data_IF_432842070912
#
_entry.id   IF_432842070912
#
_cell.length_a   1.000
_cell.length_b   1.000
_cell.length_c   1.000
_cell.angle_alpha   90.00
_cell.angle_beta   90.00
_cell.angle_gamma   90.00
#
_symmetry.space_group_name_H-M   'P 1'
#
loop_
_entity.id
_entity.type
_entity.pdbx_description
1 polymer ?
#
# COMPACT_ATOMS: atom_id res chain seq x y z
N UNK A 1 6.82 20.42 5.18
CA UNK A 1 5.74 19.85 6.50
C UNK A 1 6.29 18.51 5.66
N UNK A 2 6.55 17.36 6.85
CA UNK A 2 7.15 16.10 6.51
C UNK A 2 5.70 15.02 6.94
N UNK A 3 5.61 14.42 5.93
CA UNK A 3 4.15 13.17 5.64
C UNK A 3 5.25 12.07 5.94
N UNK A 4 4.75 11.25 6.95
CA UNK A 4 4.66 9.49 7.39
C UNK A 4 4.76 8.69 6.81
N UNK A 5 5.17 8.19 5.99
CA UNK A 5 4.29 6.70 5.19
C UNK A 5 4.91 5.82 6.11
N UNK A 6 4.03 4.72 6.44
CA UNK A 6 4.05 3.48 6.92
C UNK A 6 3.31 2.25 6.41
N UNK A 7 3.86 1.32 6.08
CA UNK A 7 3.87 0.69 4.23
C UNK A 7 4.61 -0.12 4.27
N UNK A 8 4.23 -0.73 2.85
CA UNK A 8 5.33 -1.67 2.28
C UNK A 8 5.50 -0.98 1.48
N UNK A 9 7.66 -1.80 1.63
CA UNK A 9 8.08 -1.64 -0.06
C UNK A 9 8.21 -3.54 -0.09
N UNK A 10 7.89 -3.24 -1.87
CA UNK A 10 7.61 -4.65 -2.49
C UNK A 10 8.46 -4.28 -3.53
N UNK A 11 8.74 -6.00 -4.41
CA UNK A 11 9.44 -6.16 -6.06
C UNK A 11 7.83 -6.72 -6.03
N UNK A 12 7.81 -6.04 -7.28
CA UNK A 12 6.23 -6.64 -8.82
C UNK A 12 7.05 -7.54 -9.82
N UNK A 13 6.69 -8.53 -9.43
CA UNK A 13 7.96 -9.18 -10.47
C UNK A 13 6.78 -9.45 -11.66
N UNK A 14 6.72 -9.47 -13.20
CA UNK A 14 5.60 -9.48 -13.97
C UNK A 14 5.95 -10.60 -14.68
N UNK A 15 5.40 -11.75 -15.22
CA UNK A 15 5.79 -12.47 -16.28
C UNK A 15 4.40 -12.73 -16.90
N UNK A 16 5.05 -12.59 -18.10
CA UNK A 16 3.53 -12.74 -19.38
C UNK A 16 3.81 -14.22 -19.84
N UNK A 17 2.72 -14.99 -20.11
CA UNK A 17 2.53 -16.26 -20.54
C UNK A 17 1.80 -16.23 -21.89
N UNK A 18 2.74 -16.47 -22.84
CA UNK A 18 1.83 -16.71 -23.90
C UNK A 18 0.98 -17.62 -24.48
N UNK A 19 0.23 -18.16 -23.52
CA UNK A 19 -1.31 -19.39 -23.58
C UNK A 19 -2.03 -18.62 -22.76
N UNK A 20 -3.07 -19.02 -22.33
CA UNK A 20 -4.24 -18.82 -21.40
C UNK A 20 -4.09 -20.15 -20.54
N UNK A 21 -4.41 -19.75 -19.35
CA UNK A 21 -4.17 -20.49 -17.99
C UNK A 21 -5.85 -21.83 -18.54
N UNK A 22 -6.75 -20.98 -18.82
CA UNK A 22 -7.82 -22.16 -19.59
C UNK A 22 -7.45 -23.52 -20.17
N UNK A 23 -6.42 -23.18 -20.72
CA UNK A 23 -6.04 -24.12 -21.82
C UNK A 23 -4.84 -25.29 -21.03
N UNK A 24 -4.42 -25.07 -19.92
CA UNK A 24 -3.28 -25.73 -19.26
C UNK A 24 -3.93 -26.29 -17.83
N UNK A 25 -4.73 -25.62 -17.49
CA UNK A 25 -5.45 -26.40 -16.26
C UNK A 25 -6.95 -26.83 -16.89
N UNK A 26 -7.08 -27.53 -16.34
CA UNK A 26 -8.23 -29.44 -16.69
C UNK A 26 -8.83 -28.83 -15.08
N UNK A 27 -10.27 -28.10 -15.54
CA UNK A 27 -10.81 -27.68 -14.40
C UNK A 27 -11.39 -28.96 -13.44
N UNK A 28 -11.73 -29.91 -13.50
CA UNK A 28 -12.06 -31.53 -13.43
C UNK A 28 -11.12 -32.37 -12.30
N UNK A 29 -9.26 -31.48 -12.86
CA UNK A 29 -8.44 -32.41 -12.06
C UNK A 29 -7.92 -30.93 -11.07
N UNK A 30 -8.15 -30.17 -10.48
CA UNK A 30 -7.68 -28.95 -9.80
C UNK A 30 -6.99 -29.76 -8.55
N UNK A 31 -8.14 -30.65 -7.90
CA UNK A 31 -6.73 -31.46 -6.65
C UNK A 31 -5.94 -32.25 -6.68
N UNK A 32 -5.70 -32.19 -8.23
CA UNK A 32 -3.84 -33.14 -8.44
C UNK A 32 -3.39 -31.60 -9.32
N UNK A 33 -3.77 -30.71 -9.33
CA UNK A 33 -2.71 -29.66 -9.89
C UNK A 33 -1.26 -29.43 -9.83
N UNK A 34 -0.86 -29.66 -11.00
CA UNK A 34 0.33 -29.80 -11.44
C UNK A 34 0.79 -29.23 -12.92
N UNK A 35 0.95 -27.89 -12.85
CA UNK A 35 1.20 -26.84 -14.21
C UNK A 35 2.41 -26.22 -13.73
N UNK A 36 3.26 -26.14 -15.17
CA UNK A 36 3.90 -25.34 -15.15
C UNK A 36 4.10 -24.13 -16.74
N UNK A 37 3.98 -22.68 -16.36
CA UNK A 37 3.68 -21.86 -17.51
C UNK A 37 5.51 -21.77 -17.88
N UNK A 38 5.39 -21.75 -18.89
CA UNK A 38 6.88 -21.31 -19.56
C UNK A 38 6.57 -19.93 -20.01
N UNK A 39 6.99 -19.04 -19.09
CA UNK A 39 7.25 -17.48 -19.21
C UNK A 39 8.61 -16.69 -20.23
N UNK A 40 8.27 -16.49 -21.42
CA UNK A 40 9.56 -15.82 -22.38
C UNK A 40 9.87 -14.30 -21.84
N UNK A 41 9.15 -13.74 -21.00
CA UNK A 41 9.45 -12.31 -20.92
C UNK A 41 9.14 -12.09 -18.69
N UNK A 42 10.16 -11.32 -18.63
CA UNK A 42 9.90 -11.20 -16.80
C UNK A 42 10.81 -9.83 -17.17
N UNK A 43 9.95 -9.12 -16.00
CA UNK A 43 10.38 -7.67 -15.68
C UNK A 43 10.27 -7.87 -13.82
N UNK A 44 10.83 -7.29 -13.66
CA UNK A 44 11.15 -6.85 -11.75
C UNK A 44 10.78 -4.83 -11.90
N UNK A 45 9.55 -4.61 -10.80
CA UNK A 45 9.13 -3.44 -10.80
C UNK A 45 9.39 -3.13 -9.53
N UNK A 46 9.23 -1.35 -8.96
CA UNK A 46 9.33 -0.77 -7.49
C UNK A 46 7.86 -0.98 -7.25
N UNK A 47 7.35 -1.85 -6.88
CA UNK A 47 6.11 -2.13 -5.91
C UNK A 47 6.15 -1.23 -4.18
N UNK A 48 4.92 -1.72 -3.62
CA UNK A 48 4.99 -1.45 -2.09
C UNK A 48 4.13 -0.12 -2.18
N UNK A 49 3.28 0.05 -1.52
CA UNK A 49 2.27 0.95 -1.36
C UNK A 49 3.04 2.67 -0.41
N UNK A 50 4.16 2.00 0.19
CA UNK A 50 4.61 3.02 1.22
C UNK A 50 5.75 4.09 -0.67
N UNK A 51 6.53 2.80 -1.20
CA UNK A 51 7.34 3.40 -2.33
C UNK A 51 6.82 4.24 -3.00
N UNK A 52 5.14 3.83 -3.41
CA UNK A 52 4.02 4.51 -4.33
C UNK A 52 3.80 5.59 -3.90
N UNK A 53 3.35 6.16 -2.62
CA UNK A 53 2.94 6.98 -1.88
C UNK A 53 3.64 8.09 -1.66
N UNK A 54 4.87 7.65 -1.15
CA UNK A 54 6.23 8.19 -1.05
C UNK A 54 7.07 9.23 -2.62
N UNK A 55 6.61 8.16 -3.41
CA UNK A 55 7.14 8.62 -4.82
C UNK A 55 6.06 9.67 -5.59
N UNK A 56 4.62 9.62 -5.22
CA UNK A 56 3.78 10.73 -5.78
C UNK A 56 3.91 11.83 -4.98
N UNK A 57 4.15 11.79 -3.55
CA UNK A 57 4.21 12.96 -2.71
C UNK A 57 5.31 13.44 -3.48
N UNK A 58 6.32 13.25 -3.71
CA UNK A 58 7.67 13.62 -3.69
C UNK A 58 7.13 14.49 -5.07
N UNK A 59 6.48 13.87 -6.37
CA UNK A 59 6.37 14.33 -7.43
C UNK A 59 5.23 16.00 -7.35
N UNK A 60 4.48 15.49 -6.37
CA UNK A 60 3.83 17.31 -5.29
C UNK A 60 4.78 17.98 -4.88
N UNK A 61 5.85 17.66 -4.95
CA UNK A 61 6.98 18.79 -3.81
C UNK A 61 6.59 18.40 -2.43
N UNK A 62 6.18 17.76 -1.75
CA UNK A 62 6.28 16.81 -0.68
C UNK A 62 7.52 16.84 0.03
N UNK A 63 7.36 16.75 1.46
CA UNK A 63 8.61 15.72 2.07
C UNK A 63 7.96 13.92 2.45
N UNK A 64 8.38 13.35 2.06
CA UNK A 64 7.81 11.82 1.86
C UNK A 64 8.98 11.14 3.19
N UNK A 65 8.65 10.76 4.25
CA UNK A 65 9.43 10.15 4.96
C UNK A 65 8.69 8.47 5.32
N UNK A 66 9.67 7.81 4.76
CA UNK A 66 9.35 6.17 4.85
C UNK A 66 9.50 5.40 6.04
N UNK A 67 8.37 4.79 6.84
CA UNK A 67 8.74 4.13 7.62
C UNK A 67 8.61 2.66 7.38
N UNK A 68 9.38 1.80 7.10
CA UNK A 68 9.41 0.18 5.79
C UNK A 68 10.19 -0.61 6.73
N UNK A 69 9.72 -2.22 6.44
CA UNK A 69 10.49 -3.05 6.81
C UNK A 69 11.05 -3.76 5.47
N UNK A 70 12.57 -4.47 5.32
CA UNK A 70 12.83 -4.78 3.72
C UNK A 70 13.76 -5.27 4.27
N UNK A 71 14.27 -6.32 3.23
CA UNK A 71 15.72 -7.89 3.52
C UNK A 71 16.60 -6.98 2.60
N UNK A 72 17.78 -8.06 2.98
CA UNK A 72 18.56 -8.14 2.41
C UNK A 72 19.27 -7.90 1.10
N UNK A 73 17.76 -8.27 -0.07
CA UNK A 73 17.54 -7.82 -1.20
C UNK A 73 17.31 -6.73 -2.25
N UNK A 74 17.13 -5.73 -0.76
CA UNK A 74 16.60 -4.45 -0.51
C UNK A 74 17.60 -3.10 -1.45
N UNK A 75 18.74 -3.50 -1.77
CA UNK A 75 19.76 -2.39 -2.14
C UNK A 75 19.25 -1.38 -3.74
N UNK A 76 18.85 -2.56 -4.06
CA UNK A 76 18.36 -1.61 -5.54
C UNK A 76 17.14 -0.83 -5.60
N UNK A 77 16.49 -1.32 -4.67
CA UNK A 77 15.08 -0.37 -4.45
C UNK A 77 15.45 0.67 -3.91
N UNK A 78 16.61 0.77 -2.63
CA UNK A 78 17.19 1.45 -2.14
C UNK A 78 18.15 2.83 -2.12
N UNK A 79 18.56 1.78 -3.71
CA UNK A 79 19.39 2.90 -4.29
C UNK A 79 18.41 3.71 -5.25
N UNK A 80 17.27 3.81 -5.68
CA UNK A 80 16.48 3.95 -6.66
C UNK A 80 15.72 5.13 -5.59
N UNK A 81 15.38 4.97 -4.22
CA UNK A 81 14.87 6.01 -3.50
C UNK A 81 16.04 6.85 -3.13
N UNK A 82 17.01 6.67 -2.89
CA UNK A 82 18.20 7.76 -2.99
C UNK A 82 18.35 8.67 -3.86
N UNK A 83 18.17 8.11 -5.31
CA UNK A 83 18.42 9.06 -6.79
C UNK A 83 17.54 9.78 -6.29
N UNK A 84 16.05 9.47 -6.31
CA UNK A 84 14.76 10.19 -5.96
C UNK A 84 14.93 11.07 -4.86
N UNK A 85 15.83 11.16 -4.03
CA UNK A 85 15.73 12.36 -2.86
C UNK A 85 14.64 11.72 -2.13
N UNK A 86 14.50 11.12 -1.81
CA UNK A 86 13.60 10.06 -0.35
C UNK A 86 14.26 9.66 0.60
N UNK A 87 14.13 9.90 1.92
CA UNK A 87 14.68 9.69 2.90
C UNK A 87 14.43 8.28 3.06
N UNK A 88 15.62 7.52 3.28
CA UNK A 88 15.79 5.94 3.53
C UNK A 88 15.85 5.90 4.81
N UNK A 89 16.64 6.66 5.75
CA UNK A 89 16.76 6.34 6.92
C UNK A 89 16.11 6.11 8.31
N UNK A 90 14.65 5.72 7.55
CA UNK A 90 13.58 4.92 8.66
C UNK A 90 13.47 3.48 7.92
N UNK A 91 13.81 3.20 7.19
CA UNK A 91 13.62 2.01 6.53
C UNK A 91 14.77 1.00 7.14
N UNK A 92 14.21 0.01 7.66
CA UNK A 92 15.01 -1.28 8.21
C UNK A 92 15.05 -2.02 7.17
N UNK A 93 16.50 -2.89 7.10
CA UNK A 93 16.83 -3.93 6.60
C UNK A 93 16.54 -4.89 7.57
N UNK A 94 16.30 -6.23 7.52
CA UNK A 94 16.77 -7.44 7.78
C UNK A 94 17.40 -8.29 6.94
N UNK A 95 18.63 -8.58 7.64
CA UNK A 95 19.47 -9.45 6.94
C UNK A 95 18.72 -11.10 7.00
N UNK A 96 19.14 -11.86 5.90
CA UNK A 96 18.19 -13.26 5.92
C UNK A 96 17.16 -13.18 5.71
N UNK A 97 16.06 -12.19 5.52
CA UNK A 97 14.73 -12.35 4.95
C UNK A 97 15.09 -11.25 3.55
N UNK A 98 14.21 -11.75 2.90
CA UNK A 98 14.01 -11.37 1.62
C UNK A 98 12.72 -10.06 1.99
N UNK A 99 12.70 -9.21 0.73
CA UNK A 99 11.77 -7.92 0.43
C UNK A 99 10.37 -8.64 0.13
N UNK A 100 9.15 -8.10 -0.12
CA UNK A 100 8.24 -8.38 -0.33
C UNK A 100 8.17 -8.40 -1.95
N UNK A 101 7.66 -9.19 -2.08
CA UNK A 101 7.32 -10.05 -3.64
C UNK A 101 6.31 -10.24 -4.00
N UNK A 102 5.20 -9.79 -4.78
CA UNK A 102 4.43 -9.97 -6.16
C UNK A 102 5.22 -11.22 -7.10
N UNK A 103 4.80 -11.79 -7.44
CA UNK A 103 5.43 -12.70 -8.39
C UNK A 103 3.92 -12.78 -9.14
N UNK A 104 3.59 -11.83 -10.67
CA UNK A 104 2.30 -11.98 -10.96
C UNK A 104 2.69 -12.73 -12.59
N UNK A 105 1.89 -13.67 -13.34
CA UNK A 105 1.99 -14.54 -14.07
C UNK A 105 0.61 -14.38 -15.01
N UNK A 106 0.52 -13.30 -15.82
CA UNK A 106 -0.38 -12.59 -16.42
C UNK A 106 -0.43 -13.69 -18.35
N UNK A 107 -1.96 -14.32 -18.42
CA UNK A 107 -2.18 -14.66 -19.85
C UNK A 107 -2.53 -13.69 -20.83
N UNK A 108 -2.73 -14.56 -21.94
CA UNK A 108 -2.82 -13.37 -23.34
C UNK A 108 -4.93 -12.78 -23.02
N UNK A 109 -5.50 -13.58 -22.20
CA UNK A 109 -6.99 -12.93 -21.55
C UNK A 109 -6.80 -12.22 -20.40
N UNK A 110 -5.45 -11.60 -20.00
CA UNK A 110 -5.04 -10.36 -19.03
C UNK A 110 -5.91 -11.66 -17.67
N UNK A 111 -6.14 -13.08 -17.52
CA UNK A 111 -6.10 -13.33 -16.30
C UNK A 111 -4.57 -13.20 -15.78
N UNK A 112 -5.07 -13.39 -14.19
CA UNK A 112 -3.52 -13.42 -13.49
C UNK A 112 -3.39 -14.23 -12.38
N UNK A 113 -2.31 -14.74 -11.75
CA UNK A 113 -1.78 -15.97 -11.24
C UNK A 113 -0.87 -15.12 -10.11
N UNK A 114 -1.49 -14.93 -9.18
CA UNK A 114 -0.06 -14.02 -8.21
C UNK A 114 0.00 -14.74 -6.70
N UNK A 115 0.93 -15.32 -6.51
CA UNK A 115 2.16 -15.47 -5.25
C UNK A 115 2.50 -14.31 -4.93
N UNK A 116 2.41 -13.68 -3.50
CA UNK A 116 2.41 -12.56 -2.68
C UNK A 116 3.62 -13.48 -1.64
N UNK A 117 4.57 -13.21 -1.49
CA UNK A 117 5.44 -13.68 -0.12
C UNK A 117 5.82 -11.90 0.32
N UNK A 118 5.67 -11.86 1.83
CA UNK A 118 5.63 -10.91 2.62
C UNK A 118 7.10 -10.57 2.61
N UNK A 119 7.43 -12.15 3.14
CA UNK A 119 9.04 -11.23 3.76
C UNK A 119 9.31 -10.52 5.37
N UNK A 120 9.96 -9.68 5.11
CA UNK A 120 10.51 -8.95 5.68
C UNK A 120 9.27 -7.81 6.22
N UNK A 121 8.17 -7.28 5.27
CA UNK A 121 6.87 -6.72 5.77
C UNK A 121 6.28 -7.11 7.12
N UNK A 122 6.36 -8.28 7.21
CA UNK A 122 5.57 -9.22 8.69
C UNK A 122 5.99 -8.18 9.56
N UNK A 123 7.51 -7.93 9.71
CA UNK A 123 8.31 -7.55 10.92
C UNK A 123 8.36 -6.02 11.01
N UNK A 124 7.45 -5.26 10.51
CA UNK A 124 7.21 -3.91 9.92
C UNK A 124 7.06 -3.32 11.90
N UNK A 125 6.05 -4.06 12.79
CA UNK A 125 5.94 -3.74 14.54
C UNK A 125 7.53 -3.49 14.78
N UNK A 126 8.84 -3.74 14.13
CA UNK A 126 9.65 -3.37 14.74
C UNK A 126 10.01 -1.45 14.37
N UNK A 127 9.40 -1.37 13.51
CA UNK A 127 9.80 0.11 13.21
C UNK A 127 8.82 0.85 14.39
N UNK A 128 8.88 1.68 15.12
CA UNK A 128 8.59 2.77 16.00
C UNK A 128 8.35 4.30 15.63
N UNK A 129 7.44 4.74 15.89
CA UNK A 129 6.78 5.96 15.47
C UNK A 129 7.81 7.06 15.97
N UNK A 130 8.17 6.84 17.71
CA UNK A 130 9.05 7.67 18.67
C UNK A 130 10.49 7.83 17.58
N UNK A 131 10.87 6.26 17.04
CA UNK A 131 12.14 6.50 16.69
C UNK A 131 12.16 7.88 15.54
N UNK A 132 11.14 7.72 14.62
CA UNK A 132 11.16 8.76 13.61
C UNK A 132 10.99 10.11 14.34
N UNK A 133 10.20 10.63 15.39
CA UNK A 133 9.49 12.17 16.05
C UNK A 133 10.72 12.40 16.43
N UNK A 134 11.88 11.37 17.43
CA UNK A 134 13.06 11.53 17.96
C UNK A 134 14.31 12.37 17.17
N UNK A 135 14.42 11.04 15.83
CA UNK A 135 15.42 11.67 15.05
C UNK A 135 15.11 13.33 14.41
N UNK A 136 14.00 13.29 13.69
CA UNK A 136 13.66 14.67 13.50
C UNK A 136 13.82 15.93 14.06
N UNK A 137 13.59 15.28 15.64
CA UNK A 137 14.10 16.61 16.08
C UNK A 137 15.48 16.94 17.00
N UNK A 138 15.80 15.58 16.75
CA UNK A 138 17.49 15.57 16.60
C UNK A 138 18.00 16.36 15.69
N UNK A 139 17.79 16.27 14.38
CA UNK A 139 17.93 16.75 13.39
C UNK A 139 17.44 18.17 12.90
N UNK A 140 16.99 18.99 13.93
CA UNK A 140 16.06 19.62 13.89
C UNK A 140 15.26 20.06 12.56
N UNK A 141 15.11 19.06 11.70
CA UNK A 141 13.82 19.11 10.66
C UNK A 141 12.15 19.40 11.06
N UNK A 142 11.86 19.44 9.94
CA UNK A 142 10.24 19.46 10.42
C UNK A 142 9.65 18.62 10.78
N UNK A 143 8.51 18.94 11.73
CA UNK A 143 7.95 17.77 12.73
C UNK A 143 7.26 16.97 11.02
N UNK A 144 6.96 15.85 11.58
CA UNK A 144 5.53 14.89 11.06
C UNK A 144 4.47 15.72 11.57
N UNK A 145 4.00 15.88 10.46
CA UNK A 145 2.39 16.89 10.38
C UNK A 145 1.18 16.09 10.08
N UNK A 146 1.58 14.81 9.11
CA UNK A 146 0.25 14.02 8.90
C UNK A 146 1.34 12.66 8.65
N UNK A 147 0.47 11.53 9.28
CA UNK A 147 1.05 10.11 8.51
C UNK A 147 0.21 9.73 7.54
N UNK A 148 -0.01 8.22 7.30
CA UNK A 148 -0.42 7.12 6.16
C UNK A 148 0.26 6.31 7.11
N UNK A 149 -1.18 5.23 7.20
CA UNK A 149 -0.94 3.99 7.74
C UNK A 149 -1.67 2.93 6.54
N UNK A 150 -0.73 2.26 5.35
CA UNK A 150 -1.14 1.50 4.13
C UNK A 150 -0.55 0.05 4.77
N UNK A 151 -1.21 -0.92 3.64
CA UNK A 151 -0.74 -2.01 3.60
C UNK A 151 0.41 -2.36 4.24
N UNK A 152 0.60 -3.54 5.18
CA UNK A 152 1.83 -3.46 5.53
C UNK A 152 1.67 -5.17 6.32
N UNK A 153 2.69 -5.38 7.60
CA UNK A 153 2.62 -6.42 8.31
C UNK A 153 1.29 -6.14 9.23
N UNK A 154 0.44 -7.27 9.57
CA UNK A 154 -0.97 -6.60 10.43
C UNK A 154 -0.27 -6.07 11.70
N UNK A 155 0.72 -6.79 12.20
CA UNK A 155 1.06 -6.25 13.26
C UNK A 155 1.56 -4.75 13.57
N UNK A 156 2.12 -4.50 12.37
CA UNK A 156 2.34 -2.89 12.34
C UNK A 156 1.57 -2.19 11.99
N UNK A 157 0.66 -2.46 10.80
CA UNK A 157 -0.45 -1.37 10.75
C UNK A 157 -1.45 -1.72 12.18
N UNK A 158 -1.29 -2.51 12.90
CA UNK A 158 -1.78 -2.15 14.18
C UNK A 158 -1.03 -1.29 15.34
N UNK A 159 -0.17 -1.70 15.52
CA UNK A 159 1.24 -0.47 16.64
C UNK A 159 1.10 0.69 15.75
N UNK A 160 1.29 0.72 14.41
CA UNK A 160 1.27 2.36 14.35
C UNK A 160 0.27 3.09 13.99
N UNK A 161 -0.98 2.86 14.31
CA UNK A 161 -2.26 3.62 14.07
C UNK A 161 -2.28 3.82 15.56
N UNK A 162 -1.52 2.94 16.67
CA UNK A 162 -1.78 3.40 18.12
C UNK A 162 -0.84 4.06 18.60
N UNK A 163 0.29 4.22 17.95
CA UNK A 163 1.55 5.02 18.02
C UNK A 163 1.26 6.07 17.34
N UNK A 164 0.79 6.39 16.05
CA UNK A 164 0.29 7.82 15.99
C UNK A 164 -0.66 8.52 16.85
N UNK A 165 -1.91 7.61 17.07
CA UNK A 165 -2.40 8.20 18.15
C UNK A 165 -2.53 8.56 19.23
N UNK A 166 -1.42 8.02 19.97
CA UNK A 166 -0.64 8.67 20.98
C UNK A 166 -0.04 9.49 21.04
N UNK A 167 0.65 9.73 19.88
CA UNK A 167 1.82 10.73 19.94
C UNK A 167 1.04 12.01 18.75
N UNK A 168 -0.29 12.02 18.96
CA UNK A 168 -1.14 13.05 18.52
C UNK A 168 -0.52 13.70 17.00
N UNK A 169 -0.26 12.51 16.65
CA UNK A 169 -0.51 12.68 15.02
C UNK A 169 -1.29 12.58 14.30
N UNK A 170 -1.69 13.49 13.19
CA UNK A 170 -3.13 12.97 12.62
C UNK A 170 -2.74 12.08 11.12
N UNK A 171 -3.37 11.26 11.04
CA UNK A 171 -3.29 9.97 9.98
C UNK A 171 -4.18 9.77 9.24
N UNK A 172 -4.03 9.26 8.32
CA UNK A 172 -5.03 8.85 6.85
C UNK A 172 -4.68 7.18 7.42
N UNK A 173 -6.01 6.15 7.65
CA UNK A 173 -5.44 4.86 7.87
C UNK A 173 -5.80 4.22 6.49
N UNK A 174 -5.24 3.62 5.56
CA UNK A 174 -5.38 3.22 4.44
C UNK A 174 -5.58 1.45 4.70
N UNK A 175 -6.71 1.01 4.65
CA UNK A 175 -6.37 -0.45 5.65
C UNK A 175 -5.99 -1.40 3.90
N UNK A 176 -6.37 -1.28 2.54
CA UNK A 176 -6.15 -1.31 1.32
C UNK A 176 -6.08 -3.18 1.62
N UNK A 177 -5.63 -3.39 0.66
CA UNK A 177 -5.53 -4.93 0.36
C UNK A 177 -4.72 -5.74 1.83
N UNK A 178 -4.81 -5.21 2.84
CA UNK A 178 -4.64 -5.65 4.91
C UNK A 178 -5.81 -5.98 5.13
N UNK A 179 -7.09 -5.36 4.36
CA UNK A 179 -8.59 -4.68 5.35
C UNK A 179 -8.99 -6.90 5.98
N UNK A 180 -8.59 -7.68 5.01
CA UNK A 180 -9.03 -8.64 5.27
C UNK A 180 -8.11 -9.49 6.44
N UNK A 181 -7.04 -8.78 6.93
CA UNK A 181 -6.46 -9.02 8.03
C UNK A 181 -6.75 -9.05 9.50
N UNK A 182 -7.85 -8.15 9.51
CA UNK A 182 -8.56 -7.62 10.59
C UNK A 182 -10.40 -7.98 10.80
N UNK A 183 -10.65 -8.18 12.30
CA UNK A 183 -11.87 -8.65 12.37
C UNK A 183 -12.56 -7.31 12.10
N UNK A 184 -13.91 -7.55 12.21
CA UNK A 184 -15.08 -5.79 12.50
C UNK A 184 -14.95 -4.84 13.45
N UNK A 185 -14.00 -5.87 14.82
CA UNK A 185 -13.96 -4.67 16.00
C UNK A 185 -12.92 -4.17 15.91
N UNK A 186 -11.92 -4.63 15.46
CA UNK A 186 -10.63 -4.52 15.01
C UNK A 186 -10.22 -3.07 14.20
N UNK A 187 -11.45 -3.09 12.73
CA UNK A 187 -11.02 -2.52 12.00
C UNK A 187 -11.96 -1.38 12.80
N UNK A 188 -13.20 -1.34 13.23
CA UNK A 188 -13.90 -0.05 13.84
C UNK A 188 -12.59 0.96 14.51
N UNK A 189 -11.84 -0.18 15.57
CA UNK A 189 -10.93 0.52 16.65
C UNK A 189 -10.47 1.02 16.07
N UNK A 190 -9.47 0.79 14.55
CA UNK A 190 -8.73 1.24 14.09
C UNK A 190 -8.92 2.93 12.87
N UNK A 191 -10.39 2.53 12.44
CA UNK A 191 -10.90 3.77 12.31
C UNK A 191 -11.16 4.75 13.25
N UNK A 192 -11.57 4.48 14.35
CA UNK A 192 -12.00 5.43 15.51
C UNK A 192 -10.48 6.03 15.96
N UNK A 193 -9.26 5.52 16.03
CA UNK A 193 -7.87 6.49 16.09
C UNK A 193 -7.62 7.41 14.59
N UNK A 194 -7.76 6.47 13.73
CA UNK A 194 -7.70 7.80 12.47
C UNK A 194 -8.41 8.74 12.37
N UNK A 195 -7.75 9.71 11.38
CA UNK A 195 -8.01 11.00 11.13
C UNK A 195 -8.93 11.10 10.26
N UNK A 196 -8.50 9.93 9.31
CA UNK A 196 -9.03 10.15 8.15
C UNK A 196 -8.81 8.40 7.81
N UNK A 197 -10.43 8.05 6.70
CA UNK A 197 -10.40 6.66 5.87
C UNK A 197 -9.97 7.24 4.83
N UNK A 198 -9.38 6.04 4.11
CA UNK A 198 -9.19 6.11 2.91
C UNK A 198 -9.36 4.60 2.69
N UNK A 199 -10.19 3.95 1.17
CA UNK A 199 -10.35 2.87 0.74
C UNK A 199 -11.09 3.32 -0.54
N UNK A 200 -11.15 1.51 -1.27
CA UNK A 200 -11.89 1.53 -3.01
C UNK A 200 -13.31 1.53 -2.26
N UNK A 201 -13.73 1.64 -3.62
CA UNK A 201 -15.60 1.20 -4.04
C UNK A 201 -15.62 -0.45 -2.74
N UNK A 202 -14.31 -1.09 -3.72
CA UNK A 202 -14.98 -2.55 -2.89
C UNK A 202 -14.37 -2.85 -1.13
N UNK A 203 -13.20 -2.16 -1.12
CA UNK A 203 -12.63 -2.28 0.52
C UNK A 203 -14.33 -1.55 1.04
N UNK A 204 -14.79 -0.18 0.72
CA UNK A 204 -15.65 0.87 1.41
C UNK A 204 -16.45 -0.51 1.31
N UNK A 205 -16.93 -1.55 0.70
CA UNK A 205 -18.00 -2.49 0.83
C UNK A 205 -17.63 -3.73 1.95
N UNK A 206 -16.44 -4.11 1.77
CA UNK A 206 -16.00 -4.78 2.59
C UNK A 206 -15.87 -4.38 4.16
N UNK A 207 -15.27 -3.12 4.21
CA UNK A 207 -15.33 -2.47 5.34
C UNK A 207 -16.75 -2.46 6.13
N UNK A 208 -17.85 -1.95 5.52
CA UNK A 208 -19.21 -1.62 5.74
C UNK A 208 -19.79 -3.07 6.13
N UNK A 209 -19.34 -4.06 5.09
CA UNK A 209 -19.93 -5.44 5.66
C UNK A 209 -19.51 -6.26 7.38
N UNK A 210 -18.17 -5.90 7.53
CA UNK A 210 -17.24 -6.35 8.40
C UNK A 210 -17.69 -5.77 9.74
N UNK A 211 -17.69 -4.27 9.51
CA UNK A 211 -18.15 -3.54 11.12
C UNK A 211 -19.79 -3.01 11.07
N UNK A 212 -21.00 -3.66 9.90
CA UNK A 212 -21.85 -3.76 10.23
C UNK A 212 -22.49 -1.90 10.38
N UNK A 213 -21.41 -1.29 9.79
CA UNK A 213 -21.75 -0.08 9.20
C UNK A 213 -21.95 0.58 8.16
N UNK A 214 -22.63 1.31 7.70
CA UNK A 214 -22.43 2.13 6.29
C UNK A 214 -21.50 2.73 6.50
N UNK A 215 -20.98 3.27 5.08
CA UNK A 215 -19.86 4.17 4.77
C UNK A 215 -20.32 5.54 5.06
N UNK A 216 -21.93 6.56 5.67
CA UNK A 216 -21.97 7.19 6.12
C UNK A 216 -21.60 7.20 7.62
N UNK A 217 -22.06 6.36 7.98
CA UNK A 217 -21.79 6.31 9.56
C UNK A 217 -20.54 5.92 10.11
N UNK A 218 -19.41 5.61 9.02
CA UNK A 218 -17.89 5.07 9.17
C UNK A 218 -17.28 7.03 8.84
N UNK A 219 -18.20 7.59 8.16
CA UNK A 219 -17.66 8.82 7.92
C UNK A 219 -17.71 9.76 9.04
N UNK A 220 -18.62 9.48 9.74
CA UNK A 220 -18.86 10.76 10.78
C UNK A 220 -17.86 9.93 12.61
N UNK A 221 -17.21 8.55 12.18
CA UNK A 221 -16.19 8.39 12.88
C UNK A 221 -14.43 9.08 12.64
N UNK A 222 -14.61 9.73 11.75
CA UNK A 222 -13.33 10.11 11.08
C UNK A 222 -13.76 11.74 10.94
N UNK A 223 -12.64 12.68 10.52
CA UNK A 223 -12.79 13.78 9.99
C UNK A 223 -13.23 14.17 8.31
N UNK A 224 -12.86 12.82 7.69
CA UNK A 224 -13.06 12.36 6.47
C UNK A 224 -13.32 10.98 5.78
N UNK A 225 -14.36 10.61 5.28
CA UNK A 225 -13.68 8.85 4.77
C UNK A 225 -13.93 9.26 3.20
N UNK A 226 -12.73 8.74 2.87
CA UNK A 226 -12.80 9.20 1.16
C UNK A 226 -13.01 7.69 0.41
N UNK A 227 -13.35 7.61 -0.14
CA UNK A 227 -13.15 6.45 -1.10
C UNK A 227 -13.63 6.81 -2.91
N UNK A 228 -12.69 6.47 -3.29
CA UNK A 228 -12.35 5.98 -4.74
C UNK A 228 -12.83 5.05 -5.41
N UNK A 229 -13.76 5.35 -6.75
CA UNK A 229 -14.58 4.58 -7.26
C UNK A 229 -14.14 4.45 -9.04
N UNK A 230 -12.47 4.71 -8.76
CA UNK A 230 -11.89 4.47 -10.23
C UNK A 230 -12.24 5.62 -11.42
N UNK A 231 -12.49 5.19 -12.84
CA UNK A 231 -13.47 5.89 -13.44
C UNK A 231 -14.11 6.71 -13.13
N UNK A 232 -15.22 6.35 -11.71
CA UNK A 232 -16.20 7.56 -11.73
C UNK A 232 -15.85 8.60 -10.41
N UNK A 233 -14.82 8.81 -10.43
CA UNK A 233 -14.09 9.88 -9.57
C UNK A 233 -13.95 8.93 -8.20
N UNK A 234 -14.67 9.91 -7.04
CA UNK A 234 -13.99 9.73 -5.68
C UNK A 234 -15.71 10.14 -4.86
N UNK A 235 -16.07 9.69 -3.99
CA UNK A 235 -17.52 9.74 -2.72
C UNK A 235 -16.09 10.40 -1.43
N UNK A 236 -16.34 11.40 -0.84
CA UNK A 236 -16.20 12.08 0.62
C UNK A 236 -17.30 11.98 1.38
N UNK A 237 -17.39 11.21 2.47
CA UNK A 237 -18.03 11.56 3.57
C UNK A 237 -17.19 12.97 4.94
N UNK A 238 -17.95 13.37 5.12
CA UNK A 238 -17.15 14.86 6.43
C UNK A 238 -18.23 15.56 6.64
N UNK A 239 -17.93 15.00 8.12
CA UNK A 239 -19.68 16.42 8.33
C UNK A 239 -21.02 15.79 8.33
N UNK A 240 -20.99 14.67 8.70
CA UNK A 240 -22.56 14.36 8.12
C UNK A 240 -23.19 14.41 6.65
N UNK A 241 -22.16 15.00 5.77
CA UNK A 241 -22.73 14.95 4.36
C UNK A 241 -21.21 14.18 3.10
N UNK A 242 -22.01 14.07 1.90
CA UNK A 242 -21.09 13.39 0.81
C UNK A 242 -21.48 14.48 -0.07
N UNK A 243 -20.12 14.15 -0.45
CA UNK A 243 -19.37 15.35 -1.66
C UNK A 243 -18.98 14.52 -2.24
N UNK A 244 -19.40 14.20 -3.84
CA UNK A 244 -19.27 13.74 -5.44
C UNK A 244 -17.52 14.39 -5.84
N UNK A 245 -16.59 13.85 -5.96
CA UNK A 245 -15.56 14.25 -6.91
C UNK A 245 -15.76 13.70 -8.26
N UNK A 246 -15.79 14.45 -9.20
CA UNK A 246 -15.76 13.52 -10.61
C UNK A 246 -14.36 13.46 -11.27
N UNK A 247 -14.62 12.60 -11.78
CA UNK A 247 -12.77 11.93 -12.69
C UNK A 247 -11.96 13.17 -13.37
N UNK A 248 -11.10 12.75 -13.44
CA UNK A 248 -10.29 13.50 -14.47
C UNK A 248 -10.15 12.47 -15.22
N UNK A 249 -10.18 13.27 -16.90
CA UNK A 249 -10.00 12.08 -18.05
C UNK A 249 -8.45 12.07 -18.33
N UNK A 250 -8.05 10.27 -17.52
CA UNK A 250 -6.67 10.30 -17.91
C UNK A 250 -6.37 10.19 -19.32
N UNK A 251 -5.36 10.41 -19.87
CA UNK A 251 -4.58 9.95 -21.26
C UNK A 251 -4.45 8.83 -21.08
N UNK A 252 -4.07 7.77 -20.08
CA UNK A 252 -3.90 6.20 -20.34
C UNK A 252 -4.20 5.90 -18.36
N UNK A 253 -4.89 5.30 -18.69
CA UNK A 253 -5.67 4.49 -17.37
C UNK A 253 -4.36 3.42 -16.90
N UNK A 254 -3.96 3.24 -15.73
CA UNK A 254 -3.04 2.70 -15.15
C UNK A 254 -3.90 1.93 -13.61
N UNK A 255 -3.78 1.28 -13.69
CA UNK A 255 -4.08 0.25 -11.95
C UNK A 255 -2.66 0.03 -11.20
N UNK A 256 -2.91 -0.33 -9.82
CA UNK A 256 -2.14 -0.18 -9.02
C UNK A 256 -0.78 -1.26 -9.65
N UNK A 257 -1.05 -2.31 -10.21
CA UNK A 257 0.18 -2.68 -10.83
C UNK A 257 1.06 -2.01 -11.91
N UNK A 258 0.52 -0.93 -12.37
CA UNK A 258 1.13 0.37 -12.84
C UNK A 258 1.79 1.15 -12.47
N UNK A 259 1.29 1.96 -11.44
CA UNK A 259 2.14 2.86 -10.80
C UNK A 259 3.63 2.37 -10.09
N UNK A 260 4.18 1.46 -10.63
CA UNK A 260 5.58 1.52 -10.65
C UNK A 260 6.17 2.60 -10.73
N UNK A 261 7.00 3.00 -9.91
CA UNK A 261 8.12 4.11 -10.28
C UNK A 261 8.98 3.88 -11.45
N UNK A 262 8.56 4.92 -12.25
CA UNK A 262 9.27 5.01 -13.84
C UNK A 262 10.10 4.65 -13.91
N UNK A 263 10.31 3.47 -14.35
CA UNK A 263 11.55 2.86 -15.23
C UNK A 263 11.85 3.42 -16.09
N UNK A 264 12.95 4.87 -16.55
CA UNK A 264 13.37 5.11 -17.96
C UNK A 264 12.28 4.78 -18.46
N UNK A 265 11.17 5.96 -19.12
CA UNK A 265 11.39 5.85 -20.80
C UNK A 265 12.74 5.65 -21.45
N UNK A 266 13.38 4.91 -22.00
CA UNK A 266 14.22 4.44 -23.03
C UNK A 266 13.19 5.11 -24.29
N UNK A 267 13.87 6.13 -24.81
CA UNK A 267 13.22 6.46 -26.37
C UNK A 267 13.90 5.75 -26.93
#
# INVERSE_FOLDING_TARGET
MASLICGSIAYDTIMNFEGRFQDQILPDQIHILNVAFLVPSMRREFGGCAGNIAYNLKLLRGEPVIMATVGGDATPYLDRLKDLQIDTSHIRTLDGAFTAQAMITTDLSNNQITAFHPGAMNESHLNKVSDVTAARTQKKSAPVSLAIVAPDGRAGMWEHCHHLAEAQIPFIFDPGQGLPMFDGPELLELTELATYLAVNDYEGEMLSKRTGLSLAQLGERVKALIVTKGAEGAQIYAGGKSIAIPPVKAAQPVSYTHLTLPTKRIV
#
